data_IF_412777759313
#
_entry.id   IF_412777759313
#
_cell.length_a   1.000
_cell.length_b   1.000
_cell.length_c   1.000
_cell.angle_alpha   90.00
_cell.angle_beta   90.00
_cell.angle_gamma   90.00
#
_symmetry.space_group_name_H-M   'P 1'
#
loop_
_entity.id
_entity.type
_entity.pdbx_description
1 polymer ?
#
# COMPACT_ATOMS: atom_id res chain seq x y z
N UNK A 1 56.32 -20.66 -14.90
CA UNK A 1 56.29 -19.34 -15.49
C UNK A 1 54.53 -19.07 -15.87
N UNK A 2 53.97 -18.04 -15.27
CA UNK A 2 53.95 -17.11 -14.31
C UNK A 2 52.87 -16.78 -13.50
N UNK A 3 52.32 -16.46 -12.66
CA UNK A 3 51.50 -15.01 -11.75
C UNK A 3 49.83 -15.91 -12.26
N UNK A 4 49.56 -15.45 -10.56
CA UNK A 4 48.92 -14.55 -9.58
C UNK A 4 47.55 -13.93 -10.43
N UNK A 5 46.75 -14.28 -9.72
CA UNK A 5 45.40 -13.57 -9.38
C UNK A 5 45.03 -12.86 -10.19
N UNK A 6 43.62 -12.80 -10.26
CA UNK A 6 42.56 -12.01 -10.68
C UNK A 6 40.86 -12.46 -10.29
N UNK A 7 40.97 -11.77 -9.44
CA UNK A 7 39.82 -11.69 -8.65
C UNK A 7 37.95 -12.64 -9.40
N UNK A 8 37.39 -13.14 -8.77
CA UNK A 8 36.06 -13.22 -9.22
C UNK A 8 34.61 -11.62 -8.71
N UNK A 9 33.89 -11.90 -9.44
CA UNK A 9 33.03 -11.08 -9.12
C UNK A 9 31.72 -11.99 -9.34
N UNK A 10 31.14 -12.15 -8.71
CA UNK A 10 29.60 -11.60 -7.94
C UNK A 10 28.56 -11.13 -9.54
N UNK A 11 28.71 -12.21 -9.90
CA UNK A 11 27.13 -12.22 -11.33
C UNK A 11 26.01 -12.71 -10.09
N UNK A 12 25.97 -11.84 -8.82
CA UNK A 12 24.72 -12.36 -8.69
C UNK A 12 23.60 -11.07 -9.56
N UNK A 13 22.75 -12.17 -9.99
CA UNK A 13 21.83 -11.95 -10.56
C UNK A 13 20.72 -11.23 -9.21
N UNK A 14 21.22 -10.03 -8.66
CA UNK A 14 20.12 -8.96 -7.88
C UNK A 14 18.72 -9.17 -8.86
N UNK A 15 17.95 -10.02 -8.99
CA UNK A 15 16.37 -10.34 -9.70
C UNK A 15 15.48 -9.67 -7.86
N UNK A 16 16.22 -9.23 -6.72
CA UNK A 16 15.20 -8.36 -5.67
C UNK A 16 16.59 -7.70 -4.80
N UNK A 17 16.35 -6.92 -5.37
CA UNK A 17 16.86 -4.98 -4.76
C UNK A 17 16.22 -4.30 -4.95
N UNK A 18 15.52 -3.55 -3.49
CA UNK A 18 14.06 -3.42 -3.69
C UNK A 18 13.41 -2.25 -2.79
N UNK A 19 12.76 -1.37 -4.06
CA UNK A 19 12.40 -0.08 -2.92
C UNK A 19 11.52 0.54 -3.93
N UNK A 20 10.39 0.10 -4.75
CA UNK A 20 9.44 0.52 -5.52
C UNK A 20 8.02 -0.08 -4.74
N UNK A 21 7.40 0.77 -4.64
CA UNK A 21 5.97 0.53 -3.92
C UNK A 21 4.55 -0.40 -5.10
N UNK A 22 4.39 -1.50 -5.46
CA UNK A 22 3.68 -1.79 -6.40
C UNK A 22 2.21 -1.61 -6.40
N UNK A 23 2.22 -0.36 -6.94
CA UNK A 23 0.72 0.05 -6.62
C UNK A 23 -0.31 -0.39 -7.22
N UNK A 24 -0.05 -1.73 -7.63
CA UNK A 24 -1.41 -2.55 -8.07
C UNK A 24 -1.43 -3.17 -7.44
N UNK A 25 -0.43 -4.15 -6.56
CA UNK A 25 -0.72 -4.51 -5.51
C UNK A 25 -1.36 -4.11 -4.13
N UNK A 26 -0.94 -2.96 -4.04
CA UNK A 26 -1.19 -2.05 -2.84
C UNK A 26 -3.15 -1.62 -3.26
N UNK A 27 -3.38 -1.70 -4.52
CA UNK A 27 -4.57 -0.97 -4.84
C UNK A 27 -5.48 -2.05 -4.58
N UNK A 28 -4.69 -3.31 -5.01
CA UNK A 28 -5.50 -4.81 -4.71
C UNK A 28 -5.96 -5.18 -3.36
N UNK A 29 -4.83 -4.70 -2.68
CA UNK A 29 -5.10 -5.16 -0.99
C UNK A 29 -6.30 -3.89 -0.09
N UNK A 30 -5.99 -2.38 -0.88
CA UNK A 30 -7.24 -1.59 -0.11
C UNK A 30 -8.22 -1.99 -0.92
N UNK A 31 -8.87 -2.23 -1.90
CA UNK A 31 -9.75 -2.99 -2.52
C UNK A 31 -10.31 -4.08 -1.87
N UNK A 32 -9.86 -5.12 -1.91
CA UNK A 32 -10.23 -6.11 -1.04
C UNK A 32 -10.70 -5.62 0.71
N UNK A 33 -9.84 -4.92 0.81
CA UNK A 33 -9.94 -4.93 2.47
C UNK A 33 -11.28 -3.86 2.75
N UNK A 34 -11.62 -2.45 1.88
CA UNK A 34 -12.46 -2.17 1.82
C UNK A 34 -13.81 -2.44 0.88
N UNK A 35 -13.56 -3.70 0.34
CA UNK A 35 -15.17 -3.91 -0.63
C UNK A 35 -16.13 -4.24 0.17
N UNK A 36 -16.10 -5.15 1.37
CA UNK A 36 -16.53 -5.29 1.99
C UNK A 36 -17.38 -4.31 3.19
N UNK A 37 -16.95 -2.72 2.85
CA UNK A 37 -17.53 -2.00 3.84
C UNK A 37 -19.05 -1.83 3.65
N UNK A 38 -19.92 -1.44 4.04
CA UNK A 38 -20.86 -0.88 3.82
C UNK A 38 -21.76 0.57 3.09
N UNK A 39 -21.87 0.88 1.85
CA UNK A 39 -21.48 1.80 0.59
C UNK A 39 -22.61 2.71 0.95
N UNK A 40 -22.91 4.02 1.16
CA UNK A 40 -22.14 4.74 1.02
C UNK A 40 -21.14 4.96 2.39
N UNK A 41 -19.87 4.88 2.72
CA UNK A 41 -19.52 5.23 3.48
C UNK A 41 -19.52 6.98 3.89
N UNK A 42 -19.24 7.60 4.76
CA UNK A 42 -19.47 8.57 5.04
C UNK A 42 -18.74 9.50 5.88
N UNK A 43 -17.73 7.73 7.02
CA UNK A 43 -16.64 8.44 7.73
C UNK A 43 -15.42 7.09 7.70
N UNK A 44 -14.02 7.49 7.75
CA UNK A 44 -12.87 6.43 7.86
C UNK A 44 -13.37 5.37 8.86
N UNK A 45 -14.25 6.02 10.11
CA UNK A 45 -14.81 4.94 10.98
C UNK A 45 -15.66 3.81 10.59
N UNK A 46 -16.19 3.98 9.40
CA UNK A 46 -17.52 3.23 9.05
C UNK A 46 -16.66 1.78 7.82
N UNK A 47 -15.40 2.14 7.85
CA UNK A 47 -14.44 0.70 7.19
C UNK A 47 -13.44 0.05 8.44
N UNK A 48 -13.80 0.80 9.78
CA UNK A 48 -12.77 -0.34 10.63
C UNK A 48 -14.16 -1.48 11.07
N UNK A 49 -14.92 -1.95 11.18
CA UNK A 49 -15.95 -3.30 11.14
C UNK A 49 -15.88 -3.68 9.64
N UNK A 50 -15.95 -3.32 8.66
CA UNK A 50 -15.21 -4.09 7.27
C UNK A 50 -14.35 -4.28 7.48
N UNK A 51 -13.04 -4.15 7.97
CA UNK A 51 -11.37 -4.51 7.30
C UNK A 51 -11.65 -5.92 8.43
N UNK A 52 -10.90 -7.09 7.76
CA UNK A 52 -10.14 -7.99 8.00
C UNK A 52 -9.96 -8.23 9.33
N UNK A 53 -8.60 -7.56 10.04
CA UNK A 53 -8.14 -6.87 11.03
C UNK A 53 -8.86 -5.86 11.61
N UNK A 54 -9.61 -5.24 11.69
CA UNK A 54 -10.29 -4.27 12.55
C UNK A 54 -8.88 -3.16 11.87
N UNK A 55 -8.84 -2.31 13.25
CA UNK A 55 -8.01 -0.66 13.00
C UNK A 55 -6.66 -1.90 13.27
N UNK A 56 -6.23 -2.96 13.23
CA UNK A 56 -4.81 -3.26 13.42
C UNK A 56 -4.42 -4.00 11.97
N UNK A 57 -5.31 -3.73 10.92
CA UNK A 57 -5.12 -4.49 9.34
C UNK A 57 -4.27 -3.11 8.92
N UNK A 58 -2.94 -3.95 8.51
CA UNK A 58 -2.05 -3.24 7.89
C UNK A 58 -1.93 -3.84 6.25
N UNK A 59 -1.69 -3.17 5.25
CA UNK A 59 -1.04 -2.55 4.03
C UNK A 59 0.31 -2.26 3.80
N UNK A 60 0.74 -3.18 3.26
CA UNK A 60 2.37 -3.15 2.63
C UNK A 60 2.74 -3.73 1.37
N UNK A 61 3.49 -3.02 0.96
CA UNK A 61 3.63 -2.98 -0.86
C UNK A 61 5.39 -2.42 -0.44
N UNK A 62 6.33 -2.80 -0.92
CA UNK A 62 7.63 -2.86 -1.17
C UNK A 62 8.34 -2.07 0.26
N UNK A 63 8.57 -1.15 0.33
CA UNK A 63 8.83 -0.30 1.02
C UNK A 63 7.42 0.69 2.23
N UNK A 64 6.60 0.22 1.60
CA UNK A 64 5.47 1.25 1.84
C UNK A 64 4.99 -0.41 3.02
N UNK A 65 4.03 0.45 3.94
CA UNK A 65 4.19 -0.21 5.15
C UNK A 65 3.12 0.35 6.31
N UNK A 66 1.66 0.85 6.09
CA UNK A 66 0.66 1.40 7.02
C UNK A 66 -0.39 0.65 7.60
N UNK A 67 -1.28 0.84 8.85
CA UNK A 67 -2.08 0.17 9.10
C UNK A 67 -3.13 1.26 8.83
N UNK A 68 -4.56 0.89 9.17
CA UNK A 68 -5.72 0.98 8.72
C UNK A 68 -6.27 2.64 9.43
N UNK A 69 -5.62 1.99 10.95
CA UNK A 69 -5.96 3.53 11.50
C UNK A 69 -4.89 4.75 11.04
N UNK A 70 -3.37 4.39 11.20
CA UNK A 70 -2.71 5.36 10.45
C UNK A 70 -3.08 6.34 9.04
N UNK A 71 -3.49 5.28 8.12
CA UNK A 71 -4.48 5.35 6.84
C UNK A 71 -5.43 6.86 7.26
N UNK A 72 -6.44 6.56 8.06
CA UNK A 72 -7.53 7.38 8.39
C UNK A 72 -6.96 8.64 8.40
N UNK A 73 -5.72 8.65 9.55
CA UNK A 73 -5.37 10.29 9.60
C UNK A 73 -4.75 10.83 8.31
N UNK A 74 -4.07 10.47 7.41
CA UNK A 74 -3.60 10.96 6.28
C UNK A 74 -4.64 10.79 5.45
N UNK A 75 -5.71 9.95 5.22
CA UNK A 75 -7.15 10.30 4.25
C UNK A 75 -7.92 12.19 4.54
N UNK A 76 -7.62 12.65 3.26
CA UNK A 76 -8.38 13.79 3.50
C UNK A 76 -9.18 13.67 2.64
N UNK A 77 -10.02 12.86 2.40
CA UNK A 77 -11.25 12.63 1.60
C UNK A 77 -12.61 13.27 1.82
N UNK A 78 -13.03 13.46 0.62
CA UNK A 78 -14.56 14.03 0.30
C UNK A 78 -15.56 13.10 0.74
N UNK A 79 -16.35 12.76 1.82
CA UNK A 79 -16.78 11.95 2.03
C UNK A 79 -18.62 12.32 1.63
N UNK A 80 -19.27 11.83 1.08
CA UNK A 80 -19.30 10.22 1.38
C UNK A 80 -18.92 9.84 -0.26
N UNK A 81 -18.51 8.53 0.28
CA UNK A 81 -17.92 7.98 -1.52
C UNK A 81 -18.89 6.33 -1.60
N UNK A 82 -19.46 6.80 -2.23
CA UNK A 82 -20.59 5.05 -3.01
C UNK A 82 -19.71 4.39 -3.42
N UNK A 83 -18.55 4.04 -3.72
CA UNK A 83 -18.09 2.62 -4.15
C UNK A 83 -16.37 2.37 -3.48
N UNK A 84 -16.22 1.66 -3.42
CA UNK A 84 -14.75 1.29 -3.10
C UNK A 84 -13.79 1.85 -4.32
N UNK A 85 -13.94 1.87 -5.34
CA UNK A 85 -12.97 1.81 -6.20
C UNK A 85 -12.51 3.45 -6.38
N UNK A 86 -13.78 4.37 -6.25
CA UNK A 86 -13.91 5.89 -5.77
C UNK A 86 -13.09 5.86 -4.68
N UNK A 87 -13.33 5.51 -3.58
CA UNK A 87 -12.32 6.02 -2.36
C UNK A 87 -11.21 5.21 -2.00
N UNK A 88 -10.38 4.00 -3.27
CA UNK A 88 -9.41 3.72 -2.99
C UNK A 88 -8.65 4.67 -3.95
N UNK A 89 -9.08 4.88 -4.92
CA UNK A 89 -8.23 5.67 -5.81
C UNK A 89 -8.08 7.51 -5.10
N UNK A 90 -9.12 7.40 -4.71
CA UNK A 90 -8.97 8.76 -3.65
C UNK A 90 -7.37 8.32 -2.39
N UNK A 91 -7.69 7.13 -1.97
CA UNK A 91 -6.83 7.13 -0.68
C UNK A 91 -4.87 7.18 -1.48
N UNK A 92 -5.26 6.47 -3.05
CA UNK A 92 -3.69 5.87 -3.62
C UNK A 92 -3.18 7.71 -3.82
N UNK A 93 -4.39 8.29 -4.40
CA UNK A 93 -3.79 9.72 -5.03
C UNK A 93 -3.53 10.62 -3.73
N UNK A 94 -3.83 10.85 -2.47
CA UNK A 94 -3.86 10.86 -1.41
C UNK A 94 -2.32 10.62 -0.50
N UNK A 95 -1.63 9.40 -0.95
CA UNK A 95 -0.44 8.45 -0.61
C UNK A 95 0.65 9.19 -1.46
N UNK A 96 0.30 9.44 -2.56
CA UNK A 96 0.82 9.36 -3.75
C UNK A 96 1.42 11.35 -3.78
N UNK A 97 0.37 11.98 -3.36
CA UNK A 97 0.61 13.61 -2.99
C UNK A 97 1.06 13.77 -1.78
N UNK A 98 1.49 12.85 -0.89
CA UNK A 98 2.44 12.88 0.03
C UNK A 98 3.07 11.56 0.16
N UNK A 99 4.18 11.72 -1.33
CA UNK A 99 5.31 11.32 -1.17
C UNK A 99 5.63 10.09 -0.32
N UNK A 100 4.48 9.32 -0.29
CA UNK A 100 4.37 7.87 0.60
C UNK A 100 4.46 6.79 -0.15
N UNK A 101 3.92 6.71 -1.38
CA UNK A 101 4.07 5.41 -2.68
C UNK A 101 4.09 6.23 -4.10
#
# INVERSE_FOLDING_TARGET
>A
MGKCTDVEPFIIILAQRPTMVDKEDLRSQFVDAFQEADYPISSPMDLVPALPGGPSTKFESGDFSMTAMELNTKLNGEFPYDNVDAFVDDVMASLEDQDLI
#
